data_IF_776426544398
#
_entry.id   IF_776426544398
#
_cell.length_a   1.000
_cell.length_b   1.000
_cell.length_c   1.000
_cell.angle_alpha   90.00
_cell.angle_beta   90.00
_cell.angle_gamma   90.00
#
_symmetry.space_group_name_H-M   'P 1'
#
loop_
_entity.id
_entity.type
_entity.pdbx_description
1 polymer ?
#
# COMPACT_ATOMS: atom_id res chain seq x y z
N UNK A 1 26.04 -5.29 -6.19
CA UNK A 1 25.92 -4.37 -5.59
C UNK A 1 24.83 -4.74 -4.44
N UNK A 2 25.51 -4.19 -3.26
CA UNK A 2 25.25 -3.72 -2.02
C UNK A 2 24.14 -2.31 -1.84
N UNK A 3 23.30 -2.48 -1.57
CA UNK A 3 22.12 -1.15 -1.35
C UNK A 3 22.76 -0.61 -0.38
N UNK A 4 22.50 0.55 -0.54
CA UNK A 4 22.81 2.14 0.28
C UNK A 4 21.75 2.37 1.30
N UNK A 5 21.34 1.63 1.86
CA UNK A 5 20.33 1.79 2.79
C UNK A 5 20.96 2.71 3.91
N UNK A 6 21.00 4.24 4.51
CA UNK A 6 21.13 4.60 5.30
C UNK A 6 20.03 4.35 6.64
N UNK A 7 20.15 3.36 7.87
CA UNK A 7 19.40 2.65 8.80
C UNK A 7 19.88 3.74 10.08
N UNK A 8 18.88 4.53 10.86
CA UNK A 8 18.82 5.01 11.87
C UNK A 8 18.32 4.55 12.77
N UNK A 9 18.07 3.93 14.24
CA UNK A 9 18.41 3.35 15.24
C UNK A 9 17.62 4.51 16.44
N UNK A 10 16.74 4.48 16.87
CA UNK A 10 16.29 5.44 17.85
C UNK A 10 14.96 4.87 18.88
N UNK A 11 15.56 3.91 20.19
CA UNK A 11 14.59 3.96 20.77
C UNK A 11 13.35 2.49 20.70
N UNK A 12 13.37 1.90 19.51
CA UNK A 12 12.62 0.67 19.09
C UNK A 12 12.07 1.36 17.52
N UNK A 13 12.30 2.88 17.17
CA UNK A 13 12.16 2.90 16.12
C UNK A 13 13.71 2.38 15.17
N UNK A 14 12.85 2.27 13.84
CA UNK A 14 13.83 1.66 12.77
C UNK A 14 13.83 2.60 11.59
N UNK A 15 14.43 4.02 11.20
CA UNK A 15 14.50 4.22 9.63
C UNK A 15 15.45 4.16 8.56
N UNK A 16 14.69 3.70 7.25
CA UNK A 16 15.69 3.29 6.21
C UNK A 16 15.17 4.00 5.36
N UNK A 17 16.15 4.65 4.71
CA UNK A 17 16.20 5.60 3.75
C UNK A 17 16.58 4.92 2.37
N UNK A 18 15.73 5.11 1.58
CA UNK A 18 16.01 4.64 -0.02
C UNK A 18 16.43 2.78 -0.04
N UNK A 19 14.86 2.84 0.33
CA UNK A 19 14.92 1.17 0.58
C UNK A 19 14.11 0.27 -0.76
N UNK A 20 14.61 -0.99 -0.86
CA UNK A 20 13.85 -1.67 -1.27
C UNK A 20 13.18 -2.93 -0.54
N UNK A 21 11.81 -2.85 -0.91
CA UNK A 21 10.80 -4.11 -0.53
C UNK A 21 10.14 -4.92 -0.87
N UNK A 22 10.09 -6.21 -0.82
CA UNK A 22 9.38 -7.51 -1.37
C UNK A 22 9.05 -8.15 -0.37
N UNK A 23 7.77 -8.25 -0.55
CA UNK A 23 7.10 -9.84 0.11
C UNK A 23 6.95 -11.15 -0.78
N UNK A 24 7.60 -11.07 -1.95
CA UNK A 24 7.54 -12.32 -2.93
C UNK A 24 8.56 -13.30 -2.33
N UNK A 25 8.33 -14.25 -2.63
CA UNK A 25 9.56 -15.09 -2.55
C UNK A 25 11.06 -15.10 -2.60
N UNK A 26 12.13 -15.60 -2.10
CA UNK A 26 13.43 -15.11 -2.76
C UNK A 26 13.30 -15.46 -4.72
N UNK A 27 13.95 -14.62 -5.37
CA UNK A 27 13.95 -14.83 -6.75
C UNK A 27 12.51 -14.34 -7.43
N UNK A 28 11.95 -14.00 -7.42
CA UNK A 28 10.53 -13.26 -7.58
C UNK A 28 10.82 -12.12 -7.07
N UNK A 29 10.78 -11.27 -8.40
CA UNK A 29 10.93 -9.99 -8.25
C UNK A 29 9.76 -9.16 -8.94
N UNK A 30 8.27 -9.68 -9.01
CA UNK A 30 7.23 -9.49 -9.87
C UNK A 30 7.12 -8.06 -9.44
N UNK A 31 6.80 -8.00 -8.34
CA UNK A 31 6.38 -6.44 -7.12
C UNK A 31 7.29 -6.62 -6.31
N UNK A 32 7.64 -4.74 -6.28
CA UNK A 32 8.52 -4.71 -5.08
C UNK A 32 8.29 -3.07 -5.14
N UNK A 33 8.14 -2.74 -3.81
CA UNK A 33 8.11 -1.39 -3.29
C UNK A 33 9.58 -0.21 -2.97
N UNK A 34 9.44 0.64 -3.56
CA UNK A 34 10.61 1.77 -3.27
C UNK A 34 10.50 2.85 -2.79
N UNK A 35 10.48 2.89 -1.45
CA UNK A 35 10.33 4.34 -0.26
C UNK A 35 11.39 5.08 -0.75
N UNK A 36 11.16 6.39 -0.49
CA UNK A 36 12.74 7.43 -0.12
C UNK A 36 12.64 7.35 0.99
N UNK A 37 11.53 7.21 2.26
CA UNK A 37 12.01 7.21 3.58
C UNK A 37 10.74 5.98 4.02
N UNK A 38 11.10 5.29 5.02
CA UNK A 38 10.40 4.51 5.69
C UNK A 38 10.59 4.18 7.28
N UNK A 39 9.77 4.91 8.19
CA UNK A 39 10.07 3.91 9.65
C UNK A 39 9.30 3.23 10.15
N UNK A 40 9.77 2.42 10.92
CA UNK A 40 9.42 0.93 11.47
C UNK A 40 9.12 1.29 12.51
N UNK A 41 8.07 2.01 13.44
CA UNK A 41 7.95 1.84 15.08
C UNK A 41 7.34 0.55 15.49
N UNK A 42 8.48 -0.38 15.92
CA UNK A 42 8.45 -1.28 16.71
C UNK A 42 7.38 -1.45 18.41
N UNK A 43 7.30 -0.38 18.81
CA UNK A 43 6.70 0.12 19.98
C UNK A 43 5.21 0.38 19.33
N UNK A 44 4.69 0.94 18.35
CA UNK A 44 3.47 1.37 17.73
C UNK A 44 2.77 0.47 16.93
N UNK A 45 3.49 -0.79 16.29
CA UNK A 45 3.72 -1.87 15.74
C UNK A 45 3.37 -1.36 14.03
N UNK A 46 3.48 0.08 14.02
CA UNK A 46 3.20 0.26 12.96
C UNK A 46 4.05 0.81 11.73
N UNK A 47 4.01 0.81 10.52
CA UNK A 47 4.99 0.93 9.70
C UNK A 47 4.77 2.18 8.46
N UNK A 48 5.24 3.56 8.40
CA UNK A 48 5.01 4.32 7.56
C UNK A 48 6.16 4.99 6.37
N UNK A 49 5.50 5.14 5.26
CA UNK A 49 6.40 4.92 4.34
C UNK A 49 6.22 6.49 3.58
N UNK A 50 7.14 7.03 2.87
CA UNK A 50 6.90 8.40 2.71
C UNK A 50 8.11 8.63 1.04
N UNK A 51 6.72 8.54 0.04
CA UNK A 51 7.57 8.79 -1.42
C UNK A 51 7.68 7.51 -2.22
N UNK A 52 6.47 6.47 -1.93
CA UNK A 52 6.71 5.02 -2.32
C UNK A 52 6.13 4.32 -3.47
N UNK A 53 6.94 4.08 -4.72
CA UNK A 53 6.52 3.42 -5.69
C UNK A 53 6.37 2.15 -5.55
N UNK A 54 5.29 1.94 -6.44
CA UNK A 54 5.03 0.22 -6.49
C UNK A 54 5.45 -0.12 -7.89
N UNK A 55 6.68 -0.84 -7.92
CA UNK A 55 7.00 -1.35 -9.20
C UNK A 55 6.36 -2.89 -9.68
N UNK A 56 6.09 -3.19 -10.96
CA UNK A 56 5.61 -4.88 -11.46
C UNK A 56 6.92 -5.03 -12.13
N UNK A 57 8.16 -5.87 -11.83
CA UNK A 57 8.93 -5.73 -12.72
C UNK A 57 9.84 -4.91 -12.89
N UNK A 58 10.16 -3.79 -13.41
CA UNK A 58 10.87 -2.87 -13.95
C UNK A 58 9.87 -1.28 -14.39
N UNK A 59 8.76 -1.89 -14.28
CA UNK A 59 7.73 -0.99 -14.44
C UNK A 59 7.45 0.15 -12.98
N UNK A 60 7.25 1.23 -13.04
CA UNK A 60 7.14 1.90 -11.62
C UNK A 60 5.09 1.88 -12.60
N UNK A 61 3.98 1.08 -11.50
CA UNK A 61 2.71 1.00 -11.96
C UNK A 61 2.13 2.29 -10.75
N UNK A 62 2.47 2.28 -9.78
CA UNK A 62 1.69 3.48 -8.47
C UNK A 62 2.25 3.50 -8.02
N UNK A 63 2.01 4.99 -8.02
CA UNK A 63 3.32 6.01 -6.48
C UNK A 63 1.57 6.67 -5.07
N UNK A 64 2.13 6.19 -4.38
CA UNK A 64 1.85 6.99 -2.84
C UNK A 64 3.06 8.02 -2.43
N UNK A 65 2.15 9.30 -1.89
CA UNK A 65 2.96 10.36 -1.34
C UNK A 65 3.23 10.05 -0.13
N UNK A 66 2.58 9.14 0.62
CA UNK A 66 2.13 8.59 2.15
C UNK A 66 1.31 7.33 2.54
N UNK A 67 1.99 6.71 2.70
CA UNK A 67 1.20 5.16 3.23
C UNK A 67 1.81 4.80 4.58
N UNK A 68 1.03 3.77 5.24
CA UNK A 68 0.85 3.45 6.56
C UNK A 68 0.20 2.31 6.71
N UNK A 69 1.01 1.53 6.66
CA UNK A 69 1.11 -0.05 6.97
C UNK A 69 0.72 -0.36 8.44
N UNK A 70 -0.39 -0.74 9.00
CA UNK A 70 -0.56 -0.88 10.67
C UNK A 70 -0.42 -2.30 10.59
N UNK A 71 -0.07 -2.72 11.69
CA UNK A 71 -0.18 -4.45 12.23
C UNK A 71 -1.34 -5.19 11.72
N UNK A 72 -1.09 -6.56 11.30
CA UNK A 72 -2.20 -7.54 11.26
C UNK A 72 -3.51 -7.34 12.23
N UNK A 73 -3.55 -6.47 13.14
CA UNK A 73 -4.53 -6.44 14.00
C UNK A 73 -5.22 -5.28 12.92
N UNK A 74 -6.77 -5.83 12.51
CA UNK A 74 -7.27 -5.51 11.91
C UNK A 74 -8.23 -4.27 12.53
N UNK A 75 -8.27 -3.84 13.68
CA UNK A 75 -8.92 -2.47 14.73
C UNK A 75 -9.16 -1.45 14.45
N UNK A 76 -8.33 -0.62 13.88
CA UNK A 76 -8.33 0.64 13.71
C UNK A 76 -8.51 1.51 12.81
N UNK A 77 -8.16 1.18 11.65
CA UNK A 77 -7.45 2.28 10.61
C UNK A 77 -7.92 2.12 9.44
N UNK A 78 -8.36 3.33 8.88
CA UNK A 78 -8.68 3.43 7.61
C UNK A 78 -8.07 2.71 6.48
N UNK A 79 -8.26 1.78 5.33
CA UNK A 79 -7.12 0.96 4.18
C UNK A 79 -8.19 1.19 3.28
N UNK A 80 -6.96 1.50 2.54
CA UNK A 80 -7.62 1.02 0.81
C UNK A 80 -7.47 -0.43 0.45
N UNK A 81 -8.20 -0.74 0.10
CA UNK A 81 -8.42 -2.31 -0.71
C UNK A 81 -7.35 -2.61 -2.20
N UNK A 82 -7.22 -3.91 -2.42
CA UNK A 82 -6.69 -3.62 -3.83
C UNK A 82 -7.94 -3.52 -4.38
N UNK A 83 -7.38 -2.67 -6.04
CA UNK A 83 -9.07 -2.15 -7.08
C UNK A 83 -9.39 -3.40 -7.25
N UNK A 84 -10.28 -4.04 -7.91
CA UNK A 84 -10.89 -4.62 -9.26
C UNK A 84 -10.98 -4.21 -10.37
N UNK A 85 -10.53 -4.87 -11.31
CA UNK A 85 -11.25 -4.26 -12.57
C UNK A 85 -11.84 -5.46 -13.65
N UNK A 86 -13.13 -4.79 -13.81
CA UNK A 86 -13.60 -6.26 -14.65
C UNK A 86 -14.16 -5.83 -16.16
N UNK A 87 -14.79 -6.58 -17.21
CA UNK A 87 -15.00 -6.00 -18.37
C UNK A 87 -16.69 -6.79 -18.47
N UNK A 88 -17.55 -6.14 -18.93
CA UNK A 88 -18.62 -7.00 -19.10
C UNK A 88 -19.45 -5.89 -20.54
N UNK A 89 -20.36 -7.12 -21.15
CA UNK A 89 -21.22 -6.31 -22.24
C UNK A 89 -22.02 -5.42 -22.10
N UNK A 90 -22.84 -5.46 -20.95
CA UNK A 90 -23.75 -4.49 -21.05
C UNK A 90 -23.18 -2.93 -19.88
N UNK A 91 -21.82 -3.01 -19.52
CA UNK A 91 -21.79 -1.54 -18.89
C UNK A 91 -20.50 -1.47 -18.99
N UNK A 92 -19.30 -2.08 -20.11
CA UNK A 92 -18.35 -1.79 -20.14
C UNK A 92 -16.93 -1.76 -18.93
N UNK A 93 -16.02 -1.29 -19.04
CA UNK A 93 -14.97 -1.88 -18.16
C UNK A 93 -15.16 -0.51 -17.11
N UNK A 94 -15.19 -1.80 -15.73
CA UNK A 94 -15.80 -1.20 -14.62
C UNK A 94 -14.15 -1.37 -13.73
N UNK A 95 -14.83 -0.20 -13.14
CA UNK A 95 -13.13 -0.19 -12.24
C UNK A 95 -13.62 0.12 -10.69
N UNK A 96 -13.47 -0.49 -9.44
CA UNK A 96 -13.68 -0.33 -7.79
C UNK A 96 -12.40 -0.13 -7.05
N UNK A 97 -12.65 0.54 -6.46
CA UNK A 97 -11.27 0.86 -5.76
C UNK A 97 -11.92 1.26 -4.29
N UNK A 98 -12.03 0.27 -2.81
CA UNK A 98 -12.62 -0.24 -2.11
C UNK A 98 -11.77 0.56 -0.95
N UNK A 99 -12.69 1.42 -0.58
CA UNK A 99 -12.22 2.44 0.80
C UNK A 99 -12.37 2.14 2.37
N UNK A 100 -11.75 1.10 2.98
CA UNK A 100 -12.48 0.96 4.66
C UNK A 100 -12.54 1.86 5.45
N UNK A 101 -13.33 1.95 6.25
CA UNK A 101 -13.03 3.42 6.93
C UNK A 101 -13.67 2.71 8.81
N UNK A 102 -13.16 2.37 9.26
CA UNK A 102 -13.47 2.00 10.82
C UNK A 102 -13.74 3.58 11.47
N UNK A 103 -15.15 3.74 12.12
CA UNK A 103 -15.57 5.00 13.01
C UNK A 103 -15.71 4.86 14.08
N UNK A 104 -15.65 3.53 14.32
CA UNK A 104 -15.62 3.37 15.95
C UNK A 104 -15.56 1.75 16.30
N UNK A 105 -15.07 1.17 16.98
CA UNK A 105 -14.98 0.15 17.29
C UNK A 105 -15.95 -1.38 16.90
N UNK A 106 -16.99 -0.66 17.20
CA UNK A 106 -18.60 -1.35 16.93
C UNK A 106 -19.00 -0.36 15.33
N UNK A 107 -18.59 0.27 14.45
CA UNK A 107 -19.06 0.79 13.43
C UNK A 107 -17.92 1.37 12.18
N UNK A 108 -18.38 0.12 11.17
CA UNK A 108 -17.06 0.44 10.04
C UNK A 108 -18.34 1.05 9.00
N UNK A 109 -17.41 1.42 7.60
CA UNK A 109 -18.48 1.41 6.50
C UNK A 109 -17.01 1.05 5.42
N UNK A 110 -17.51 0.67 4.51
CA UNK A 110 -16.65 0.25 3.30
C UNK A 110 -17.27 1.19 2.18
N UNK A 111 -16.78 2.26 1.41
CA UNK A 111 -16.64 2.89 0.78
C UNK A 111 -16.50 2.35 -1.13
N UNK A 112 -17.02 1.98 -1.88
CA UNK A 112 -16.63 1.21 -2.95
C UNK A 112 -16.72 2.41 -4.73
N UNK A 113 -16.16 3.57 -4.42
CA UNK A 113 -16.47 4.04 -5.54
C UNK A 113 -16.63 3.16 -6.96
N UNK A 114 -17.25 2.77 -7.74
CA UNK A 114 -17.46 2.32 -8.70
C UNK A 114 -17.33 3.54 -9.94
N UNK A 115 -16.63 3.47 -10.93
CA UNK A 115 -17.12 3.43 -12.06
C UNK A 115 -17.82 2.68 -13.45
N UNK A 116 -18.32 3.26 -13.88
CA UNK A 116 -19.44 3.00 -15.06
C UNK A 116 -19.19 3.69 -16.22
N UNK A 117 -18.58 3.23 -17.53
CA UNK A 117 -18.26 4.12 -18.62
C UNK A 117 -19.19 3.59 -19.89
N UNK A 118 -20.05 4.71 -19.29
CA UNK A 118 -21.78 4.36 -19.88
C UNK A 118 -20.41 4.23 -21.70
N UNK A 119 -21.61 2.84 -22.05
CA UNK A 119 -21.77 3.52 -23.44
C UNK A 119 -22.82 4.49 -23.92
N UNK A 120 -22.15 5.29 -24.71
CA UNK A 120 -23.01 6.72 -25.56
C UNK A 120 -23.28 5.80 -26.88
#
# INVERSE_FOLDING_TARGET
>A
MVARSAFSLKDLSVSVWRGFLSRCAKGDDNVFYTPSEMVLDHAGGNATAKHMLVHFHRLPILYFPFVIFPKLAMSERQVFFSPTIGFGDQWGVNFHLPFYWNIAPQRDATFVPITWPSRR
#
